data_IF_805985360294
#
_entry.id   IF_805985360294
#
_cell.length_a   1.000
_cell.length_b   1.000
_cell.length_c   1.000
_cell.angle_alpha   90.00
_cell.angle_beta   90.00
_cell.angle_gamma   90.00
#
_symmetry.space_group_name_H-M   'P 1'
#
loop_
_entity.id
_entity.type
_entity.pdbx_description
1 polymer ?
#
# COMPACT_ATOMS: atom_id res chain seq x y z
N UNK A 1 29.04 16.61 21.88
CA UNK A 1 28.94 17.06 21.10
C UNK A 1 28.43 16.17 20.09
N UNK A 2 27.86 15.70 19.30
CA UNK A 2 27.40 14.52 18.19
C UNK A 2 28.38 14.15 17.67
N UNK A 3 28.93 13.07 17.33
CA UNK A 3 30.14 12.86 15.90
C UNK A 3 29.73 12.35 14.94
N UNK A 4 28.77 12.93 13.82
CA UNK A 4 27.96 12.20 13.02
C UNK A 4 28.38 13.63 12.24
N UNK A 5 29.41 12.77 10.55
CA UNK A 5 29.35 13.53 9.90
C UNK A 5 27.96 14.41 9.41
N UNK A 6 28.59 15.83 8.91
CA UNK A 6 27.79 16.27 7.86
C UNK A 6 27.54 16.67 6.99
N UNK A 7 26.99 16.68 6.52
CA UNK A 7 26.12 17.13 5.26
C UNK A 7 25.39 18.50 4.88
N UNK A 8 26.36 19.18 3.99
CA UNK A 8 25.89 20.69 3.97
C UNK A 8 25.00 20.56 2.65
N UNK A 9 23.82 21.44 2.63
CA UNK A 9 22.97 20.93 1.74
C UNK A 9 22.47 22.67 1.19
N UNK A 10 22.27 22.81 -0.09
CA UNK A 10 21.44 23.25 -0.85
C UNK A 10 19.84 24.41 -0.28
N UNK A 11 19.86 25.89 -0.46
CA UNK A 11 18.80 26.48 0.07
C UNK A 11 17.70 25.69 -0.28
N UNK A 12 17.72 24.96 -1.84
CA UNK A 12 16.43 24.22 -2.22
C UNK A 12 16.10 23.08 -0.97
N UNK A 13 17.55 21.76 -0.69
CA UNK A 13 17.10 21.08 -0.01
C UNK A 13 16.91 21.78 1.56
N UNK A 14 17.42 23.07 1.99
CA UNK A 14 16.79 23.35 3.18
C UNK A 14 15.55 23.89 3.65
N UNK A 15 14.76 24.07 2.15
CA UNK A 15 12.89 24.53 2.13
C UNK A 15 12.50 23.34 2.25
N UNK A 16 13.19 22.21 1.38
CA UNK A 16 11.70 20.85 1.72
C UNK A 16 12.03 20.28 3.24
N UNK A 17 13.43 19.95 3.80
CA UNK A 17 13.52 19.87 5.11
C UNK A 17 13.08 20.78 6.35
N UNK A 18 13.01 21.72 6.06
CA UNK A 18 11.78 22.66 7.05
C UNK A 18 10.93 22.50 6.74
N UNK A 19 10.21 22.07 5.41
CA UNK A 19 8.82 21.86 5.20
C UNK A 19 8.38 20.12 5.82
N UNK A 20 9.56 19.83 6.27
CA UNK A 20 9.49 17.87 7.63
C UNK A 20 9.46 16.75 6.07
N UNK A 21 9.60 17.37 4.66
CA UNK A 21 9.69 16.12 3.68
C UNK A 21 11.43 15.63 4.64
N UNK A 22 11.34 14.65 4.42
CA UNK A 22 12.66 13.46 5.19
C UNK A 22 13.64 13.25 4.06
N UNK A 23 13.36 13.38 2.52
CA UNK A 23 14.42 13.40 1.37
C UNK A 23 15.29 14.14 1.05
N UNK A 24 16.71 13.97 1.53
CA UNK A 24 17.58 15.21 0.75
C UNK A 24 18.47 14.26 -0.51
N UNK A 25 18.11 14.70 -1.50
CA UNK A 25 19.06 14.52 -2.80
C UNK A 25 19.93 14.43 -3.22
N UNK A 26 20.66 13.75 -3.88
CA UNK A 26 22.70 13.82 -3.76
C UNK A 26 22.66 15.23 -4.86
N UNK A 27 22.06 15.82 -5.60
CA UNK A 27 22.25 16.73 -6.16
C UNK A 27 22.22 17.96 -5.62
N UNK A 28 21.48 17.81 -4.06
CA UNK A 28 21.47 18.89 -3.24
C UNK A 28 22.78 18.87 -1.77
N UNK A 29 23.52 18.13 -2.10
CA UNK A 29 24.38 18.12 -1.42
C UNK A 29 25.61 18.96 -1.67
N UNK A 30 26.09 19.92 -0.87
CA UNK A 30 27.13 20.81 -1.38
C UNK A 30 28.44 20.12 -0.69
N UNK A 31 28.34 19.64 0.53
CA UNK A 31 30.19 19.66 1.07
C UNK A 31 29.44 18.74 2.24
N UNK A 32 30.73 17.84 2.75
CA UNK A 32 30.61 16.46 3.31
C UNK A 32 31.59 17.25 4.52
N UNK A 33 31.78 16.81 5.45
CA UNK A 33 32.74 17.18 6.83
C UNK A 33 32.78 16.36 8.05
N UNK A 34 33.74 15.17 7.74
CA UNK A 34 33.75 14.00 8.55
C UNK A 34 34.06 12.70 7.84
N UNK A 35 34.25 11.46 7.92
CA UNK A 35 33.76 10.03 7.57
C UNK A 35 32.90 9.37 7.61
N UNK A 36 32.67 8.57 6.68
CA UNK A 36 31.02 7.90 6.72
C UNK A 36 31.13 6.38 5.80
N UNK A 37 30.15 5.77 6.47
CA UNK A 37 30.11 4.40 5.46
C UNK A 37 28.60 4.22 5.09
N UNK A 38 28.14 3.47 4.06
CA UNK A 38 26.34 3.85 3.39
C UNK A 38 25.78 2.59 4.96
N UNK A 39 24.52 3.50 5.07
CA UNK A 39 23.96 2.92 6.41
C UNK A 39 24.35 3.85 7.60
N UNK A 40 25.28 4.28 7.94
CA UNK A 40 25.73 5.71 9.10
C UNK A 40 24.69 6.65 9.18
N UNK A 41 24.97 7.00 10.28
CA UNK A 41 24.00 8.46 10.36
C UNK A 41 24.51 9.39 10.09
N UNK A 42 24.06 10.29 9.42
CA UNK A 42 24.36 11.87 9.51
C UNK A 42 23.61 12.98 9.80
N UNK A 43 24.22 13.99 10.15
CA UNK A 43 24.05 15.25 10.39
C UNK A 43 23.57 16.12 9.54
N UNK A 44 22.56 16.27 8.93
CA UNK A 44 21.91 17.67 8.02
C UNK A 44 22.17 19.00 8.50
N UNK A 45 22.82 19.38 7.61
CA UNK A 45 22.78 20.86 8.26
C UNK A 45 22.66 21.95 6.66
N UNK A 46 22.75 23.19 7.35
CA UNK A 46 22.21 24.48 6.34
C UNK A 46 24.01 24.64 6.05
N UNK A 47 23.84 25.43 4.57
CA UNK A 47 25.38 26.41 4.49
C UNK A 47 25.81 26.88 5.53
N UNK A 48 25.25 27.44 6.85
CA UNK A 48 25.96 28.04 7.59
C UNK A 48 26.26 27.06 8.72
N UNK A 49 26.27 26.27 8.81
CA UNK A 49 25.81 24.70 9.66
C UNK A 49 25.28 24.99 10.76
N UNK A 50 23.79 24.92 10.21
CA UNK A 50 22.70 25.00 11.08
C UNK A 50 22.05 23.66 11.07
N UNK A 51 22.18 23.03 12.16
CA UNK A 51 21.56 21.59 12.19
C UNK A 51 19.97 21.41 11.58
N UNK A 52 19.59 21.10 10.69
CA UNK A 52 18.36 20.29 9.93
C UNK A 52 17.47 19.07 10.33
N UNK A 53 18.36 18.15 10.32
CA UNK A 53 18.33 16.83 11.24
C UNK A 53 19.09 15.52 11.24
N UNK A 54 18.99 14.65 11.42
CA UNK A 54 20.14 13.59 11.09
C UNK A 54 18.94 11.93 10.71
N UNK A 55 19.64 11.14 9.94
CA UNK A 55 19.28 10.39 8.51
C UNK A 55 19.80 9.42 8.57
N UNK A 56 19.88 8.43 8.04
CA UNK A 56 20.89 7.33 7.29
C UNK A 56 21.07 8.41 6.20
N UNK A 57 22.30 7.70 5.79
CA UNK A 57 23.44 8.34 4.34
C UNK A 57 23.58 6.91 3.59
N UNK A 58 23.39 6.64 2.37
CA UNK A 58 23.85 5.68 1.20
C UNK A 58 24.06 6.09 -0.09
N UNK A 59 24.79 6.08 -0.56
CA UNK A 59 25.46 6.48 -1.48
C UNK A 59 25.23 5.87 -3.08
N UNK A 60 24.62 4.54 -3.32
CA UNK A 60 24.06 4.14 -4.18
C UNK A 60 22.30 4.79 -4.31
N UNK A 61 21.89 5.50 -3.53
CA UNK A 61 20.45 5.97 -3.62
C UNK A 61 20.61 7.46 -4.24
N UNK A 62 19.40 8.40 -5.11
CA UNK A 62 19.35 9.14 -5.30
C UNK A 62 18.61 10.14 -4.25
N UNK A 63 18.28 9.19 -3.55
CA UNK A 63 17.63 9.93 -1.95
C UNK A 63 18.86 9.57 -0.66
N UNK A 64 19.74 10.86 -0.99
CA UNK A 64 21.26 10.21 -0.62
C UNK A 64 21.14 10.13 1.15
N UNK A 65 19.68 10.85 1.88
CA UNK A 65 20.09 11.25 2.99
C UNK A 65 18.13 10.72 3.13
N UNK A 66 17.66 10.20 4.21
CA UNK A 66 16.83 9.68 4.62
C UNK A 66 16.98 10.37 5.97
N UNK A 67 16.44 11.47 6.21
CA UNK A 67 16.09 12.03 7.41
C UNK A 67 14.97 11.41 8.28
N UNK A 68 15.34 10.89 9.80
CA UNK A 68 14.99 9.62 10.82
C UNK A 68 14.42 11.19 11.92
N UNK A 69 14.77 12.21 12.06
CA UNK A 69 14.86 12.92 13.45
C UNK A 69 15.39 14.61 13.36
N UNK A 70 14.69 15.22 13.77
CA UNK A 70 14.86 16.89 13.70
C UNK A 70 15.53 17.54 14.70
N UNK A 71 15.54 16.32 15.67
CA UNK A 71 15.59 16.53 17.05
C UNK A 71 16.80 16.39 17.65
N UNK A 72 17.69 17.38 18.26
CA UNK A 72 19.05 17.26 18.48
C UNK A 72 19.99 16.24 19.78
N UNK A 73 18.62 16.10 20.32
CA UNK A 73 18.74 15.30 21.21
C UNK A 73 18.34 14.18 21.50
N UNK A 74 17.94 13.51 20.39
CA UNK A 74 17.85 12.00 20.09
C UNK A 74 18.67 11.29 19.91
N UNK A 75 19.49 9.70 21.02
CA UNK A 75 20.39 8.95 20.67
C UNK A 75 20.76 7.90 19.80
N UNK A 76 19.43 7.95 19.22
CA UNK A 76 19.48 6.28 17.83
C UNK A 76 19.73 5.40 18.33
N UNK A 77 19.46 4.82 20.21
CA UNK A 77 19.48 3.75 20.64
C UNK A 77 18.63 3.02 20.66
N UNK A 78 18.43 2.08 21.78
CA UNK A 78 17.50 0.65 21.53
C UNK A 78 15.70 1.61 22.15
N UNK A 79 16.08 2.61 23.09
CA UNK A 79 15.19 3.43 23.52
C UNK A 79 14.70 4.19 22.90
N UNK A 80 15.11 4.80 21.55
CA UNK A 80 14.54 5.74 20.37
C UNK A 80 13.60 4.76 19.23
N UNK A 81 14.22 3.58 19.13
CA UNK A 81 13.63 3.03 18.70
C UNK A 81 12.43 2.27 18.77
N UNK A 82 12.40 2.07 20.21
CA UNK A 82 11.36 1.29 20.70
C UNK A 82 10.15 2.08 21.01
N UNK A 83 10.50 3.29 21.63
CA UNK A 83 9.28 4.59 21.75
C UNK A 83 8.99 5.11 20.31
N UNK A 84 9.41 4.75 18.95
CA UNK A 84 8.69 4.98 17.89
C UNK A 84 8.18 3.71 17.42
N UNK A 85 8.32 2.73 17.94
CA UNK A 85 7.80 1.28 17.58
C UNK A 85 6.23 1.61 18.34
N UNK A 86 6.78 2.12 19.46
CA UNK A 86 5.09 2.27 20.49
C UNK A 86 4.51 3.11 19.61
N UNK A 87 4.68 4.25 19.23
CA UNK A 87 3.81 5.34 18.40
C UNK A 87 3.16 4.59 17.32
N UNK A 88 3.95 3.77 16.60
CA UNK A 88 3.28 3.39 15.32
C UNK A 88 2.25 2.23 15.45
N UNK A 89 2.81 1.64 16.81
CA UNK A 89 1.76 0.64 17.52
C UNK A 89 0.36 0.87 17.82
N UNK A 90 0.58 2.34 18.89
CA UNK A 90 -0.35 2.50 19.61
C UNK A 90 -1.29 3.80 18.61
N UNK A 91 -0.64 3.88 17.40
CA UNK A 91 -1.79 4.37 16.70
C UNK A 91 -2.24 3.56 16.01
N UNK A 92 -2.18 2.43 15.72
CA UNK A 92 -3.10 1.35 14.61
C UNK A 92 -3.85 0.53 15.37
N UNK A 93 -3.86 0.76 16.95
CA UNK A 93 -4.61 0.55 18.30
C UNK A 93 -5.54 1.69 17.72
N UNK A 94 -5.65 2.52 17.81
CA UNK A 94 -6.09 3.59 17.41
C UNK A 94 -7.04 3.66 16.32
N UNK A 95 -6.54 3.62 14.75
CA UNK A 95 -7.52 3.46 13.98
C UNK A 95 -7.88 2.26 13.44
N UNK A 96 -7.08 1.17 14.05
CA UNK A 96 -7.67 -0.42 13.26
C UNK A 96 -7.93 -0.78 14.64
N UNK A 97 -9.17 -0.62 15.46
CA UNK A 97 -9.19 -1.11 16.52
C UNK A 97 -10.07 -2.33 16.31
N UNK A 98 -9.99 -3.33 17.76
CA UNK A 98 -10.26 -4.76 17.76
C UNK A 98 -9.90 -5.75 16.97
N UNK A 99 -10.52 -7.01 16.31
CA UNK A 99 -10.28 -7.74 15.15
C UNK A 99 -8.83 -6.96 14.29
N UNK A 100 -9.32 -5.51 13.41
CA UNK A 100 -8.37 -4.86 12.48
C UNK A 100 -7.27 -4.78 12.87
N UNK A 101 -7.10 -4.67 13.66
CA UNK A 101 -5.50 -4.64 14.27
C UNK A 101 -5.09 -5.79 14.06
N UNK A 102 -5.20 -7.36 13.93
CA UNK A 102 -4.95 -8.40 13.55
C UNK A 102 -4.83 -8.84 12.12
N UNK A 103 -4.98 -7.71 11.15
CA UNK A 103 -4.93 -7.67 9.83
C UNK A 103 -4.95 -6.17 9.35
N UNK A 104 -3.71 -5.54 9.58
CA UNK A 104 -3.29 -4.29 9.06
C UNK A 104 -1.78 -4.13 8.94
N UNK A 105 -1.69 -2.59 8.66
CA UNK A 105 -0.45 -2.66 8.45
C UNK A 105 0.59 -2.19 9.61
N UNK A 106 1.36 -2.55 10.29
CA UNK A 106 1.64 -1.93 11.28
C UNK A 106 3.20 -0.76 11.30
N UNK A 107 3.72 -0.22 10.07
CA UNK A 107 4.72 0.53 9.84
C UNK A 107 4.42 0.97 8.78
N UNK A 108 4.73 2.16 8.15
CA UNK A 108 4.35 2.65 7.37
C UNK A 108 5.28 3.58 6.36
N UNK A 109 6.48 3.15 6.54
CA UNK A 109 7.91 3.72 6.02
C UNK A 109 7.68 5.46 6.37
N UNK A 110 7.91 5.94 5.93
CA UNK A 110 8.13 7.67 5.87
C UNK A 110 6.99 8.37 6.95
N UNK A 111 5.37 7.51 6.95
CA UNK A 111 4.64 8.34 7.24
C UNK A 111 4.95 7.76 9.10
N UNK A 112 5.73 7.02 9.29
CA UNK A 112 5.81 6.70 10.74
C UNK A 112 7.32 6.80 11.28
N UNK A 113 7.93 7.49 10.27
CA UNK A 113 9.62 8.03 10.71
C UNK A 113 10.47 6.60 10.73
N UNK A 114 10.29 5.73 9.81
CA UNK A 114 10.86 4.76 9.81
C UNK A 114 11.41 4.35 7.97
N UNK A 115 12.22 5.36 7.37
CA UNK A 115 11.70 5.70 5.69
C UNK A 115 12.26 4.28 5.35
N UNK A 116 11.55 3.64 4.34
CA UNK A 116 12.07 2.25 3.91
C UNK A 116 11.54 0.92 4.33
N UNK A 117 11.14 1.17 5.60
CA UNK A 117 10.02 -0.12 5.97
C UNK A 117 9.12 0.04 6.41
N UNK A 118 8.27 -1.30 5.65
CA UNK A 118 6.99 -1.62 5.41
C UNK A 118 6.79 -2.71 6.90
N UNK A 119 6.06 -3.16 7.93
CA UNK A 119 5.79 -4.37 8.06
C UNK A 119 4.08 -4.32 8.16
N UNK A 120 3.50 -5.35 7.90
CA UNK A 120 1.91 -5.92 7.58
C UNK A 120 1.93 -6.99 8.78
N UNK A 121 0.63 -6.54 9.12
CA UNK A 121 0.55 -8.09 10.21
C UNK A 121 -0.70 -9.03 9.36
N UNK A 122 -0.54 -9.81 9.43
CA UNK A 122 -1.57 -10.84 9.06
C UNK A 122 -1.67 -12.08 10.14
N UNK A 123 -2.19 -11.71 11.06
CA UNK A 123 -2.81 -12.82 12.24
C UNK A 123 -2.04 -12.96 13.26
N UNK A 124 -1.26 -13.68 12.77
CA UNK A 124 -0.10 -14.47 13.71
C UNK A 124 1.20 -14.11 12.88
N UNK A 125 1.18 -13.76 12.13
CA UNK A 125 2.31 -13.30 11.18
C UNK A 125 2.58 -12.12 11.04
N UNK A 126 3.91 -11.85 10.60
CA UNK A 126 4.49 -10.27 10.41
C UNK A 126 5.20 -10.16 9.45
N UNK A 127 4.95 -9.64 8.03
CA UNK A 127 5.59 -9.13 7.02
C UNK A 127 6.44 -8.24 6.53
N UNK A 128 7.93 -8.17 6.31
CA UNK A 128 8.36 -6.98 6.47
C UNK A 128 8.97 -6.82 5.09
N UNK A 129 9.38 -5.39 4.64
CA UNK A 129 10.00 -5.37 3.70
C UNK A 129 11.11 -3.99 4.10
N UNK A 130 12.33 -4.44 3.46
CA UNK A 130 13.34 -3.02 4.06
C UNK A 130 13.91 -2.68 2.81
N UNK A 131 13.49 -1.54 2.70
CA UNK A 131 13.94 -0.89 1.29
C UNK A 131 14.77 0.24 1.59
N UNK A 132 15.63 0.31 2.92
CA UNK A 132 16.66 1.31 3.05
C UNK A 132 17.68 0.64 3.32
N UNK A 133 18.67 0.63 3.24
CA UNK A 133 20.36 0.40 3.62
C UNK A 133 20.46 0.81 5.03
N UNK A 134 19.96 1.94 5.82
CA UNK A 134 19.53 2.59 7.03
C UNK A 134 19.24 1.82 7.82
N UNK A 135 18.09 0.87 7.61
CA UNK A 135 17.08 0.52 8.16
C UNK A 135 17.46 -1.40 7.95
N UNK A 136 17.93 -1.64 7.00
CA UNK A 136 18.70 -3.20 6.98
C UNK A 136 19.84 -3.35 7.81
N UNK A 137 20.91 -2.22 8.06
CA UNK A 137 21.74 -2.54 8.94
C UNK A 137 21.46 -2.31 10.61
N UNK A 138 20.03 -2.14 10.57
CA UNK A 138 19.05 -2.36 12.07
C UNK A 138 18.14 -2.68 12.33
N UNK A 139 17.74 -3.70 11.16
CA UNK A 139 16.47 -4.75 11.26
C UNK A 139 16.72 -5.57 12.43
N UNK A 140 17.93 -5.97 13.04
CA UNK A 140 17.95 -6.72 13.97
C UNK A 140 16.97 -6.30 15.22
N UNK A 141 18.01 -5.05 15.61
CA UNK A 141 17.14 -4.41 16.38
C UNK A 141 15.62 -4.16 17.01
N UNK A 142 15.54 -3.41 15.03
CA UNK A 142 14.32 -3.02 15.43
C UNK A 142 13.30 -4.44 15.14
N UNK A 143 13.34 -5.57 14.53
CA UNK A 143 12.58 -6.56 14.61
C UNK A 143 12.69 -7.29 15.82
N UNK A 144 13.54 -7.45 16.57
CA UNK A 144 13.75 -8.25 18.47
C UNK A 144 12.72 -6.80 18.73
N UNK A 145 12.68 -5.74 18.95
CA UNK A 145 11.72 -4.57 19.32
C UNK A 145 10.34 -4.97 19.29
N UNK A 146 10.32 -5.00 17.83
CA UNK A 146 8.66 -5.14 17.69
C UNK A 146 7.97 -6.09 17.95
N UNK A 147 8.65 -7.75 17.93
CA UNK A 147 8.30 -8.82 18.76
C UNK A 147 8.11 -8.93 19.90
N UNK A 148 9.24 -8.08 20.56
CA UNK A 148 9.05 -7.71 22.17
C UNK A 148 7.95 -7.35 23.08
N UNK A 149 7.14 -5.65 21.89
CA UNK A 149 6.85 -5.07 22.67
C UNK A 149 5.16 -5.79 22.11
N UNK A 150 5.01 -6.40 20.83
CA UNK A 150 3.43 -6.90 20.57
C UNK A 150 3.13 -8.07 21.74
N UNK A 151 4.04 -8.37 21.98
CA UNK A 151 4.53 -10.56 23.29
C UNK A 151 3.91 -9.36 24.27
N UNK A 152 4.50 -8.43 24.90
CA UNK A 152 4.03 -7.78 26.02
C UNK A 152 2.95 -7.25 26.33
N UNK A 153 2.18 -6.60 25.28
CA UNK A 153 0.42 -6.14 25.00
C UNK A 153 -0.03 -7.78 24.76
N UNK A 154 0.36 -8.61 24.97
CA UNK A 154 -0.57 -10.18 24.62
C UNK A 154 -0.52 -10.27 23.29
N UNK A 155 -0.32 -9.74 22.03
CA UNK A 155 -0.46 -10.95 21.09
C UNK A 155 0.14 -11.94 20.57
N UNK A 156 -0.34 -12.88 20.00
CA UNK A 156 0.67 -14.32 19.87
C UNK A 156 0.89 -13.77 18.18
N UNK A 157 1.84 -13.72 18.19
CA UNK A 157 3.23 -13.92 16.83
C UNK A 157 3.65 -14.94 16.63
N UNK A 158 3.85 -15.88 15.79
CA UNK A 158 4.29 -16.89 15.90
C UNK A 158 5.57 -16.50 14.91
N UNK A 159 6.04 -15.56 13.93
CA UNK A 159 6.93 -14.77 13.20
C UNK A 159 6.73 -13.96 12.37
N UNK A 160 8.17 -13.43 11.74
CA UNK A 160 8.04 -12.34 10.92
C UNK A 160 8.84 -13.00 9.85
N UNK A 161 8.38 -12.45 8.45
CA UNK A 161 8.62 -13.35 7.06
C UNK A 161 9.33 -12.11 6.54
N UNK A 162 10.36 -12.21 5.53
CA UNK A 162 11.23 -11.03 5.00
C UNK A 162 10.65 -11.16 3.90
N UNK A 163 9.74 -10.03 2.96
CA UNK A 163 9.40 -10.21 1.35
C UNK A 163 10.59 -9.09 0.87
N UNK A 164 11.44 -8.82 0.72
CA UNK A 164 12.74 -8.37 0.29
C UNK A 164 13.14 -9.05 -1.36
N UNK A 165 12.26 -9.44 -1.50
CA UNK A 165 12.22 -9.82 -3.20
C UNK A 165 11.57 -8.89 -4.30
N UNK A 166 12.66 -7.19 -4.14
CA UNK A 166 11.97 -6.86 -4.82
C UNK A 166 12.86 -5.57 -5.13
N UNK A 167 12.76 -5.22 -6.78
CA UNK A 167 13.90 -4.91 -7.31
C UNK A 167 15.06 -3.45 -7.12
N UNK A 168 13.20 -2.35 -6.30
CA UNK A 168 14.14 -1.29 -5.49
C UNK A 168 15.62 -1.08 -4.51
N UNK A 169 15.50 -2.59 -3.96
CA UNK A 169 16.56 -2.63 -2.92
C UNK A 169 17.49 -2.14 -3.71
N UNK A 170 17.90 -3.30 -5.50
CA UNK A 170 19.57 -2.74 -6.03
C UNK A 170 19.76 -1.49 -5.84
N UNK A 171 18.62 -0.56 -6.06
CA UNK A 171 19.10 1.13 -6.68
C UNK A 171 19.60 1.36 -4.70
N UNK A 172 19.30 0.78 -3.76
CA UNK A 172 19.64 0.96 -2.46
C UNK A 172 21.05 0.35 -1.89
N UNK A 173 21.42 -1.01 -3.40
CA UNK A 173 22.96 -1.60 -3.42
C UNK A 173 22.70 -2.49 -2.70
N UNK A 174 21.32 -2.90 -2.23
CA UNK A 174 21.20 -4.01 -1.62
C UNK A 174 20.49 -5.47 -2.34
N UNK A 175 21.23 -6.58 -1.96
CA UNK A 175 19.96 -8.12 -2.96
C UNK A 175 18.42 -7.79 -2.34
N UNK A 176 18.60 -8.63 -3.44
CA UNK A 176 16.73 -9.81 -2.98
C UNK A 176 17.22 -10.75 -1.84
N UNK A 177 16.08 -10.85 -1.27
CA UNK A 177 15.89 -11.94 -0.78
C UNK A 177 14.51 -12.14 -0.11
N UNK A 178 14.45 -13.31 0.52
CA UNK A 178 12.87 -13.78 1.17
C UNK A 178 13.13 -14.91 1.78
N UNK A 179 12.39 -15.08 3.23
CA UNK A 179 12.49 -15.78 4.24
C UNK A 179 12.25 -15.22 5.46
N UNK A 180 12.05 -16.57 6.84
CA UNK A 180 11.78 -16.26 7.96
C UNK A 180 12.96 -15.04 8.22
N UNK A 181 12.37 -14.74 9.33
CA UNK A 181 13.54 -13.85 10.35
C UNK A 181 13.94 -14.80 11.52
N UNK A 182 15.02 -15.51 12.20
CA UNK A 182 15.35 -15.47 13.14
C UNK A 182 15.26 -15.28 14.49
N UNK A 183 14.32 -15.03 15.03
CA UNK A 183 14.26 -14.67 16.45
C UNK A 183 15.00 -15.41 17.43
N UNK A 184 15.88 -15.09 18.17
CA UNK A 184 16.69 -15.76 19.63
C UNK A 184 15.75 -16.66 20.42
N UNK A 185 14.56 -16.36 20.18
CA UNK A 185 13.72 -16.34 21.47
C UNK A 185 12.54 -17.09 21.01
N UNK A 186 12.11 -17.40 19.87
CA UNK A 186 10.74 -17.84 19.16
C UNK A 186 11.33 -19.59 18.90
N UNK A 187 10.01 -20.18 18.64
CA UNK A 187 9.72 -21.45 18.02
C UNK A 187 9.86 -21.04 16.14
N UNK A 188 10.10 -22.58 15.86
CA UNK A 188 10.49 -22.11 14.16
C UNK A 188 9.04 -22.25 13.94
N UNK A 189 8.14 -20.97 13.21
CA UNK A 189 7.33 -20.60 12.67
C UNK A 189 6.21 -21.20 11.73
N UNK A 190 7.15 -22.42 11.04
CA UNK A 190 6.16 -23.19 10.33
C UNK A 190 6.02 -22.55 8.92
N UNK A 191 4.97 -23.14 8.56
CA UNK A 191 4.43 -22.86 7.08
C UNK A 191 4.55 -21.37 7.11
N UNK A 192 4.96 -20.65 5.82
CA UNK A 192 4.25 -18.93 5.88
C UNK A 192 2.79 -18.50 5.05
N UNK A 193 2.00 -19.45 5.85
CA UNK A 193 0.45 -19.73 5.60
C UNK A 193 0.03 -19.21 6.89
N UNK A 194 -1.25 -18.28 6.86
CA UNK A 194 -2.46 -17.98 7.86
C UNK A 194 -3.63 -17.77 7.17
N UNK A 195 -4.44 -17.11 8.18
CA UNK A 195 -5.59 -17.11 7.50
C UNK A 195 -6.10 -15.78 8.51
N UNK A 196 -6.80 -14.76 7.70
CA UNK A 196 -7.24 -13.47 8.30
C UNK A 196 -8.38 -13.27 7.97
N UNK A 197 -9.31 -12.51 9.13
CA UNK A 197 -10.09 -12.31 8.97
C UNK A 197 -9.86 -10.27 8.92
N UNK A 198 -11.25 -9.80 7.67
CA UNK A 198 -11.54 -8.51 6.78
C UNK A 198 -13.07 -8.24 7.14
N UNK A 199 -13.47 -7.59 7.70
CA UNK A 199 -14.64 -7.21 7.30
C UNK A 199 -15.95 -8.57 7.36
N UNK A 200 -15.52 -9.20 8.46
CA UNK A 200 -16.52 -10.46 8.43
C UNK A 200 -15.86 -11.70 7.66
N UNK A 201 -15.23 -11.34 6.78
CA UNK A 201 -14.45 -11.98 5.51
C UNK A 201 -13.34 -13.07 5.85
N UNK A 202 -13.32 -13.94 5.49
CA UNK A 202 -11.95 -14.90 6.00
C UNK A 202 -11.13 -15.27 4.76
N UNK A 203 -9.97 -14.80 4.78
CA UNK A 203 -9.13 -15.62 3.56
C UNK A 203 -8.05 -16.16 3.71
N UNK A 204 -7.68 -16.97 3.01
CA UNK A 204 -5.94 -17.83 3.70
C UNK A 204 -5.36 -16.18 2.93
N UNK A 205 -3.89 -16.49 3.36
CA UNK A 205 -2.80 -15.35 2.79
C UNK A 205 -1.40 -16.69 2.99
N UNK A 206 -1.26 -16.42 1.68
CA UNK A 206 0.85 -16.81 1.58
C UNK A 206 1.08 -15.64 1.49
N UNK A 207 2.05 -15.57 2.51
CA UNK A 207 3.05 -14.49 2.59
C UNK A 207 4.33 -15.00 2.02
N UNK A 208 4.40 -16.00 1.49
CA UNK A 208 6.07 -16.15 0.39
C UNK A 208 5.48 -16.26 -0.91
N UNK A 209 4.24 -16.62 -1.10
CA UNK A 209 3.99 -15.95 -2.89
C UNK A 209 3.05 -15.19 -3.32
N UNK A 210 2.02 -15.06 -2.13
CA UNK A 210 1.26 -13.92 -2.25
C UNK A 210 1.82 -12.54 -3.17
N UNK A 211 1.42 -11.76 -3.47
CA UNK A 211 1.62 -10.33 -3.98
C UNK A 211 2.24 -9.29 -3.14
N UNK A 212 2.87 -8.50 -3.25
CA UNK A 212 3.73 -7.80 -2.30
C UNK A 212 3.76 -8.64 -0.81
N UNK A 213 3.14 -8.06 0.21
CA UNK A 213 3.49 -9.13 1.15
C UNK A 213 2.28 -10.32 1.40
N UNK A 214 1.53 -9.87 0.48
CA UNK A 214 0.59 -11.55 1.05
C UNK A 214 -1.03 -10.82 0.48
N UNK A 215 -1.73 -9.46 1.37
CA UNK A 215 -2.58 -9.30 0.76
C UNK A 215 -2.84 -7.25 0.65
N UNK A 216 -4.04 -6.84 0.02
CA UNK A 216 -4.19 -5.54 -0.30
C UNK A 216 -4.53 -5.50 0.89
N UNK A 217 -3.87 -4.66 2.08
CA UNK A 217 -4.84 -4.07 3.38
C UNK A 217 -5.38 -2.66 3.53
N UNK A 218 -4.54 -1.87 2.58
CA UNK A 218 -4.90 -0.77 2.07
C UNK A 218 -6.38 -0.18 1.47
N UNK A 219 -7.15 -1.03 0.92
CA UNK A 219 -8.53 -1.11 0.00
C UNK A 219 -9.35 -2.03 1.43
N UNK A 220 -8.84 -1.95 2.55
CA UNK A 220 -9.74 -2.64 3.60
C UNK A 220 -11.17 -2.09 3.41
N UNK A 221 -11.18 -0.50 3.90
CA UNK A 221 -12.67 0.19 4.16
C UNK A 221 -13.34 0.28 2.84
N UNK A 222 -12.67 0.47 1.91
CA UNK A 222 -13.20 0.67 0.14
C UNK A 222 -14.30 -0.74 0.13
N UNK A 223 -13.64 -1.72 0.73
CA UNK A 223 -14.27 -2.82 -0.06
C UNK A 223 -15.30 -2.47 0.91
N UNK A 224 -15.51 -2.42 2.27
CA UNK A 224 -16.64 -2.18 3.23
C UNK A 224 -17.57 -1.26 2.90
N UNK A 225 -17.35 -0.37 2.09
CA UNK A 225 -18.01 1.00 1.18
C UNK A 225 -18.78 0.03 0.17
N UNK A 226 -17.84 -0.77 -0.60
CA UNK A 226 -18.94 -1.41 -1.82
C UNK A 226 -19.63 -2.40 -1.13
N UNK A 227 -19.59 -3.32 -0.18
CA UNK A 227 -20.24 -4.03 0.84
C UNK A 227 -21.81 -3.52 0.84
N UNK A 228 -22.06 -1.98 1.21
CA UNK A 228 -23.32 -1.21 1.92
C UNK A 228 -23.88 -1.05 0.52
N UNK A 229 -23.41 -1.20 -0.70
CA UNK A 229 -24.12 -0.59 -1.89
C UNK A 229 -25.03 -1.93 -2.75
N UNK A 230 -23.83 -3.36 -2.57
CA UNK A 230 -24.16 -4.39 -3.66
C UNK A 230 -25.93 -5.21 -3.16
N UNK A 231 -26.29 -4.49 -2.32
CA UNK A 231 -27.43 -5.49 -2.26
C UNK A 231 -28.25 -5.38 -3.56
N UNK A 232 -28.36 -7.26 -3.32
CA UNK A 232 -29.55 -7.12 -4.57
C UNK A 232 -29.35 -7.08 -6.55
N UNK A 233 -27.81 -6.51 -6.22
CA UNK A 233 -26.73 -6.17 -7.16
C UNK A 233 -26.10 -7.14 -8.03
N UNK A 234 -26.30 -7.00 -9.71
CA UNK A 234 -25.11 -7.92 -10.45
C UNK A 234 -23.88 -7.04 -10.49
N UNK A 235 -22.75 -7.74 -9.88
CA UNK A 235 -21.57 -7.19 -9.51
C UNK A 235 -20.51 -7.63 -10.54
N UNK A 236 -19.77 -6.94 -11.38
CA UNK A 236 -18.39 -7.63 -12.28
C UNK A 236 -17.31 -6.77 -11.56
N UNK A 237 -16.60 -7.36 -11.03
CA UNK A 237 -15.29 -6.88 -10.12
C UNK A 237 -14.36 -7.41 -10.69
N UNK A 238 -13.46 -6.19 -11.30
CA UNK A 238 -12.61 -6.78 -12.51
C UNK A 238 -10.72 -6.07 -12.17
N UNK A 239 -10.15 -6.78 -12.32
CA UNK A 239 -8.77 -7.22 -11.65
C UNK A 239 -9.07 -7.58 -9.84
N UNK A 240 -9.43 -8.68 -9.91
CA UNK A 240 -10.38 -8.97 -8.50
C UNK A 240 -9.40 -9.37 -7.61
N UNK A 241 -8.22 -10.16 -8.42
CA UNK A 241 -6.86 -10.67 -7.49
C UNK A 241 -7.58 -11.66 -7.22
N UNK A 242 -7.02 -11.69 -5.39
CA UNK A 242 -8.02 -12.82 -4.36
C UNK A 242 -9.34 -12.98 -4.04
N UNK A 243 -9.96 -12.19 -5.25
CA UNK A 243 -11.38 -12.00 -4.45
C UNK A 243 -12.41 -10.64 -3.55
N UNK A 244 -11.20 -10.32 -2.85
CA UNK A 244 -11.57 -9.31 -1.72
C UNK A 244 -12.99 -8.33 -2.18
N UNK A 245 -12.73 -7.24 -3.43
CA UNK A 245 -13.62 -6.68 -3.76
C UNK A 245 -14.98 -7.47 -3.88
N UNK A 246 -15.18 -8.58 -4.71
CA UNK A 246 -16.01 -9.79 -5.11
C UNK A 246 -16.58 -10.38 -3.58
N UNK A 247 -16.03 -10.78 -2.65
CA UNK A 247 -16.63 -11.28 -1.76
C UNK A 247 -17.21 -10.49 -0.77
N UNK A 248 -16.84 -8.58 -0.47
CA UNK A 248 -17.32 -7.86 0.34
C UNK A 248 -18.62 -7.55 -0.49
N UNK A 249 -18.97 -7.43 -1.71
CA UNK A 249 -20.01 -7.27 -2.44
C UNK A 249 -21.17 -8.29 -1.98
N UNK A 250 -20.40 -9.81 -2.12
CA UNK A 250 -21.69 -10.86 -1.96
C UNK A 250 -21.95 -10.68 -0.74
N UNK A 251 -21.03 -10.76 0.68
CA UNK A 251 -21.28 -10.70 1.97
C UNK A 251 -22.35 -9.43 2.59
N UNK A 252 -21.98 -8.27 1.15
CA UNK A 252 -23.41 -6.85 1.36
C UNK A 252 -24.59 -7.51 0.72
N UNK A 253 -24.89 -8.53 0.02
CA UNK A 253 -26.26 -9.19 -0.14
C UNK A 253 -25.98 -8.54 -2.20
N UNK A 254 -24.84 -8.89 -2.45
CA UNK A 254 -25.94 -8.94 -3.85
C UNK A 254 -26.01 -10.21 -4.45
N UNK A 255 -26.46 -10.21 -6.05
CA UNK A 255 -27.51 -11.29 -6.50
C UNK A 255 -26.48 -12.35 -7.02
N UNK A 256 -25.73 -11.63 -7.87
CA UNK A 256 -24.31 -12.34 -8.46
C UNK A 256 -23.43 -11.48 -8.20
N UNK A 257 -22.17 -11.96 -8.16
CA UNK A 257 -20.83 -11.29 -8.97
C UNK A 257 -20.02 -12.34 -9.53
N UNK A 258 -19.48 -12.02 -10.32
CA UNK A 258 -18.87 -11.89 -11.38
C UNK A 258 -17.36 -11.63 -11.08
N UNK A 259 -16.35 -12.36 -10.71
CA UNK A 259 -14.75 -11.78 -10.19
C UNK A 259 -13.60 -11.76 -11.32
N UNK A 260 -13.18 -11.13 -12.08
CA UNK A 260 -12.46 -11.28 -13.13
C UNK A 260 -11.16 -11.23 -13.16
N UNK A 261 -10.25 -11.74 -13.36
CA UNK A 261 -8.84 -11.63 -13.23
C UNK A 261 -7.98 -12.05 -14.36
N UNK A 262 -7.17 -12.04 -15.03
CA UNK A 262 -5.88 -12.44 -16.10
C UNK A 262 -5.54 -13.75 -15.56
N UNK A 263 -4.58 -13.95 -14.13
CA UNK A 263 -4.20 -14.92 -12.89
C UNK A 263 -5.19 -16.20 -12.86
N UNK A 264 -4.73 -17.45 -13.32
CA UNK A 264 -5.30 -18.38 -13.54
C UNK A 264 -5.54 -18.96 -11.36
N UNK A 265 -4.23 -18.80 -11.24
CA UNK A 265 -3.99 -18.72 -9.64
C UNK A 265 -5.17 -18.37 -8.80
N UNK A 266 -5.15 -16.76 -9.62
CA UNK A 266 -6.25 -15.65 -8.38
C UNK A 266 -7.37 -16.21 -8.44
N UNK A 267 -7.76 -16.74 -9.66
CA UNK A 267 -9.34 -17.08 -9.91
C UNK A 267 -9.52 -17.96 -9.15
N UNK A 268 -8.53 -19.15 -9.06
CA UNK A 268 -8.47 -19.99 -7.83
C UNK A 268 -8.67 -19.76 -6.91
N UNK A 269 -7.87 -18.78 -6.38
CA UNK A 269 -7.99 -18.42 -5.07
C UNK A 269 -9.34 -17.94 -4.55
N UNK A 270 -9.91 -17.05 -5.61
CA UNK A 270 -11.05 -16.14 -5.21
C UNK A 270 -12.35 -16.91 -5.11
N UNK A 271 -12.61 -18.44 -5.95
CA UNK A 271 -13.30 -19.28 -5.68
C UNK A 271 -13.09 -20.37 -4.45
N UNK A 272 -11.50 -20.22 -4.25
CA UNK A 272 -11.34 -20.88 -3.08
C UNK A 272 -12.11 -20.64 -1.50
N UNK A 273 -11.90 -18.79 -1.66
CA UNK A 273 -12.15 -18.08 -1.00
C UNK A 273 -14.01 -17.72 -0.64
N UNK A 274 -14.84 -17.65 -1.85
CA UNK A 274 -15.81 -17.80 -1.91
C UNK A 274 -16.27 -18.89 -1.47
N UNK A 275 -15.95 -20.02 -1.90
CA UNK A 275 -15.95 -21.46 -1.17
C UNK A 275 -15.87 -21.65 0.40
N UNK A 276 -14.53 -21.27 1.23
CA UNK A 276 -14.36 -21.29 2.82
C UNK A 276 -15.52 -20.16 3.38
N UNK A 277 -16.17 -19.35 2.59
CA UNK A 277 -17.46 -18.28 3.15
C UNK A 277 -18.51 -18.48 2.63
N UNK A 278 -18.74 -19.59 2.07
CA UNK A 278 -20.33 -20.01 2.35
C UNK A 278 -20.78 -18.83 0.79
N UNK A 279 -20.03 -18.49 0.32
CA UNK A 279 -20.06 -17.37 -1.04
C UNK A 279 -20.17 -18.06 -2.41
N UNK A 280 -19.78 -18.86 -2.75
CA UNK A 280 -19.88 -19.85 -4.06
C UNK A 280 -20.80 -20.00 -4.88
N UNK A 281 -22.40 -19.76 -4.33
CA UNK A 281 -23.35 -19.54 -4.82
C UNK A 281 -23.82 -18.41 -5.59
N UNK A 282 -22.87 -17.43 -5.18
CA UNK A 282 -22.92 -15.72 -5.20
C UNK A 282 -21.85 -15.10 -6.34
N UNK A 283 -20.39 -15.82 -5.69
CA UNK A 283 -19.29 -15.26 -6.62
C UNK A 283 -18.82 -16.19 -7.28
N UNK A 284 -18.23 -16.00 -8.68
CA UNK A 284 -17.72 -16.57 -9.63
C UNK A 284 -16.49 -16.06 -10.22
N UNK A 285 -15.65 -16.72 -10.04
CA UNK A 285 -14.59 -16.60 -10.73
C UNK A 285 -14.13 -16.92 -12.09
N UNK A 286 -13.66 -15.82 -13.53
CA UNK A 286 -13.36 -15.86 -14.68
C UNK A 286 -12.19 -15.63 -14.95
N UNK A 287 -11.39 -16.60 -15.46
CA UNK A 287 -10.06 -15.94 -15.70
C UNK A 287 -10.57 -15.02 -17.18
N UNK A 288 -10.20 -14.24 -17.61
CA UNK A 288 -10.16 -12.87 -18.56
C UNK A 288 -9.37 -11.83 -18.97
N UNK A 289 -8.75 -11.61 -19.55
CA UNK A 289 -8.24 -10.02 -19.90
C UNK A 289 -9.31 -8.92 -19.94
N UNK A 290 -8.93 -8.22 -18.97
CA UNK A 290 -10.69 -6.87 -18.65
C UNK A 290 -10.70 -6.37 -19.68
N UNK A 291 -9.61 -6.05 -19.97
CA UNK A 291 -9.77 -5.17 -21.61
C UNK A 291 -10.40 -5.75 -22.69
N UNK A 292 -10.66 -7.03 -22.97
CA UNK A 292 -10.60 -7.38 -23.55
C UNK A 292 -12.10 -7.69 -23.82
N UNK A 293 -12.36 -8.20 -22.11
CA UNK A 293 -13.86 -8.50 -21.89
C UNK A 293 -14.83 -7.15 -21.93
N UNK A 294 -14.24 -6.21 -21.05
CA UNK A 294 -15.13 -5.00 -21.26
C UNK A 294 -15.34 -4.61 -22.81
N UNK A 295 -14.64 -4.92 -23.46
CA UNK A 295 -14.82 -4.42 -25.22
C UNK A 295 -15.70 -5.65 -25.70
N UNK A 296 -15.61 -6.62 -25.92
CA UNK A 296 -16.68 -7.90 -25.94
C UNK A 296 -18.29 -7.41 -25.29
N UNK A 297 -18.55 -7.33 -24.02
CA UNK A 297 -19.74 -6.73 -23.38
C UNK A 297 -20.17 -5.43 -24.08
N UNK A 298 -19.09 -4.79 -24.56
CA UNK A 298 -19.97 -3.74 -25.20
C UNK A 298 -20.42 -3.38 -26.52
N UNK A 299 -19.70 -4.49 -27.23
CA UNK A 299 -19.94 -4.72 -28.66
C UNK A 299 -21.27 -5.30 -28.92
N UNK A 300 -21.56 -6.55 -27.44
CA UNK A 300 -22.83 -7.45 -27.75
C UNK A 300 -23.66 -6.17 -26.53
N UNK A 301 -23.48 -5.05 -26.45
CA UNK A 301 -24.41 -4.33 -25.87
C UNK A 301 -25.35 -5.23 -24.38
N UNK A 302 -23.93 -5.85 -23.88
CA UNK A 302 -24.66 -6.56 -22.12
C UNK A 302 -25.12 -5.17 -21.49
N UNK A 303 -26.61 -5.81 -20.61
CA UNK A 303 -26.72 -5.18 -19.48
C UNK A 303 -26.95 -6.04 -18.39
N UNK A 304 -25.99 -6.98 -18.43
CA UNK A 304 -26.05 -7.61 -17.07
C UNK A 304 -25.78 -7.33 -15.87
N UNK A 305 -24.57 -6.36 -16.01
CA UNK A 305 -24.12 -5.46 -14.91
C UNK A 305 -25.15 -4.26 -14.62
N UNK A 306 -25.33 -4.20 -13.01
CA UNK A 306 -25.76 -2.86 -12.62
C UNK A 306 -24.89 -2.69 -11.58
N UNK A 307 -23.59 -2.87 -11.54
CA UNK A 307 -22.75 -2.38 -10.48
C UNK A 307 -21.35 -2.88 -11.15
N UNK A 308 -20.56 -1.95 -11.68
CA UNK A 308 -19.19 -2.54 -11.52
C UNK A 308 -17.94 -1.92 -11.13
N UNK A 309 -16.95 -2.64 -10.81
CA UNK A 309 -15.80 -2.29 -9.72
C UNK A 309 -14.34 -2.76 -10.64
N UNK A 310 -13.58 -0.88 -10.79
CA UNK A 310 -12.46 -1.19 -11.27
C UNK A 310 -11.19 -1.28 -10.20
N UNK A 311 -10.33 -2.29 -10.11
CA UNK A 311 -9.77 -1.76 -9.18
C UNK A 311 -7.79 -2.60 -9.84
N UNK A 312 -7.69 -1.53 -10.76
CA UNK A 312 -6.59 -1.99 -11.67
C UNK A 312 -5.20 -2.13 -10.83
N UNK A 313 -3.95 -2.75 -11.65
CA UNK A 313 -2.88 -2.53 -11.36
C UNK A 313 -2.21 -1.33 -11.37
N UNK A 314 -1.11 -0.38 -10.96
CA UNK A 314 -0.97 0.38 -11.10
C UNK A 314 -0.05 0.88 -13.06
N UNK A 315 -0.95 1.66 -13.68
CA UNK A 315 -0.77 1.61 -15.22
C UNK A 315 0.49 2.30 -15.17
N UNK A 316 1.51 3.06 -14.83
CA UNK A 316 2.33 3.77 -14.37
C UNK A 316 3.33 3.80 -13.09
N UNK A 317 4.07 3.51 -13.51
CA UNK A 317 5.12 3.30 -12.34
C UNK A 317 6.37 4.69 -12.37
N UNK A 318 6.53 5.70 -13.32
CA UNK A 318 7.15 6.80 -13.68
C UNK A 318 6.54 8.20 -14.49
N UNK A 319 6.70 8.93 -13.87
CA UNK A 319 6.57 10.48 -14.49
C UNK A 319 6.03 10.49 -16.16
N UNK A 320 7.26 9.72 -16.76
CA UNK A 320 7.38 9.35 -18.03
C UNK A 320 6.11 8.87 -18.56
N UNK A 321 5.30 7.88 -18.32
CA UNK A 321 4.07 6.92 -18.79
C UNK A 321 2.85 6.96 -18.34
N UNK A 322 2.83 8.60 -17.61
CA UNK A 322 1.71 8.79 -16.81
C UNK A 322 0.21 9.43 -18.30
N UNK A 323 1.13 9.65 -19.31
CA UNK A 323 0.07 9.73 -20.23
C UNK A 323 -0.48 8.66 -20.68
N UNK A 324 0.33 7.49 -21.42
CA UNK A 324 -0.48 5.94 -21.44
C UNK A 324 -1.03 5.52 -20.48
N UNK A 325 -0.99 5.84 -18.94
CA UNK A 325 -1.66 5.25 -18.04
C UNK A 325 -2.84 6.03 -17.75
N UNK A 326 -3.27 7.42 -18.38
CA UNK A 326 -4.19 7.81 -18.31
C UNK A 326 -5.40 7.06 -19.15
N UNK A 327 -4.41 6.93 -21.06
CA UNK A 327 -5.40 6.25 -21.76
C UNK A 327 -5.68 4.86 -21.12
N UNK A 328 -4.97 4.05 -20.76
CA UNK A 328 -5.51 2.65 -19.93
C UNK A 328 -6.85 3.36 -18.89
N UNK A 329 -6.39 4.11 -18.10
CA UNK A 329 -7.31 3.79 -17.06
C UNK A 329 -8.66 4.58 -17.81
N UNK A 330 -8.72 5.74 -18.91
CA UNK A 330 -9.46 6.14 -19.63
C UNK A 330 -10.86 5.23 -20.38
N UNK A 331 -10.08 4.32 -21.15
CA UNK A 331 -10.44 3.22 -21.55
C UNK A 331 -11.38 1.72 -20.90
N UNK A 332 -11.04 1.46 -19.46
CA UNK A 332 -12.02 0.61 -18.72
C UNK A 332 -13.04 1.24 -18.37
N UNK A 333 -12.72 2.62 -17.67
CA UNK A 333 -14.12 3.66 -17.56
C UNK A 333 -14.67 3.60 -18.11
N UNK A 334 -14.27 4.12 -19.14
CA UNK A 334 -15.29 4.51 -20.42
C UNK A 334 -16.29 3.61 -20.71
N UNK A 335 -15.40 2.37 -20.53
CA UNK A 335 -16.12 1.22 -20.78
C UNK A 335 -17.47 0.71 -20.01
N UNK A 336 -16.51 0.94 -18.96
CA UNK A 336 -17.57 0.66 -18.08
C UNK A 336 -18.87 1.42 -17.57
N UNK A 337 -18.68 2.42 -17.75
CA UNK A 337 -19.75 3.83 -17.97
C UNK A 337 -20.63 3.08 -18.86
N UNK A 338 -20.28 2.46 -20.10
CA UNK A 338 -21.24 2.56 -21.16
C UNK A 338 -22.19 1.09 -20.91
N UNK A 339 -21.56 0.68 -20.27
CA UNK A 339 -22.21 -1.03 -20.04
C UNK A 339 -23.29 -0.64 -18.19
N UNK A 340 -22.83 0.35 -17.99
CA UNK A 340 -23.86 0.41 -16.61
C UNK A 340 -25.53 1.03 -16.88
N UNK A 341 -26.36 0.79 -16.82
CA UNK A 341 -27.80 0.97 -17.16
C UNK A 341 -27.64 2.82 -16.12
N UNK A 342 -28.77 3.10 -16.35
CA UNK A 342 -28.86 4.58 -15.77
C UNK A 342 -29.56 4.17 -14.17
N UNK A 343 -28.94 4.39 -13.65
CA UNK A 343 -29.09 4.34 -11.87
C UNK A 343 -28.13 2.99 -11.34
N UNK A 344 -27.04 2.61 -12.13
CA UNK A 344 -26.24 1.38 -11.97
C UNK A 344 -24.71 2.12 -11.53
N UNK A 345 -24.28 1.31 -10.69
CA UNK A 345 -23.45 1.73 -9.74
C UNK A 345 -21.44 1.94 -10.55
N UNK A 346 -20.45 2.63 -10.37
CA UNK A 346 -19.00 2.37 -10.82
C UNK A 346 -18.29 2.68 -9.27
N UNK A 347 -17.49 1.68 -8.78
CA UNK A 347 -16.63 1.66 -7.78
C UNK A 347 -15.22 1.98 -8.72
N UNK A 348 -14.59 2.75 -8.52
CA UNK A 348 -13.59 2.61 -9.97
C UNK A 348 -11.92 3.66 -8.67
N UNK A 349 -10.63 2.98 -9.36
CA UNK A 349 -9.57 3.86 -8.56
C UNK A 349 -8.39 3.40 -9.03
N UNK A 350 -7.17 4.11 -8.83
CA UNK A 350 -5.96 4.33 -8.83
C UNK A 350 -4.88 4.21 -7.79
N UNK A 351 -3.99 3.07 -7.76
CA UNK A 351 -3.28 2.67 -6.69
C UNK A 351 -1.80 3.76 -7.26
N UNK A 352 -1.42 4.10 -8.19
CA UNK A 352 -0.49 4.73 -8.87
C UNK A 352 -0.23 6.17 -8.21
N UNK A 353 0.49 6.28 -7.49
CA UNK A 353 1.69 7.84 -7.03
C UNK A 353 1.62 8.68 -7.86
N UNK A 354 2.06 8.24 -9.19
CA UNK A 354 1.98 9.05 -10.28
C UNK A 354 1.08 9.51 -11.00
N UNK A 355 -0.27 9.26 -10.54
CA UNK A 355 -1.55 9.33 -10.96
C UNK A 355 -2.19 10.44 -10.26
N UNK A 356 -2.03 11.45 -10.53
CA UNK A 356 -2.30 12.70 -9.14
C UNK A 356 -4.10 12.26 -9.12
N UNK A 357 -4.33 13.00 -8.08
CA UNK A 357 -5.84 13.38 -8.20
C UNK A 357 -6.47 13.86 -9.11
N UNK A 358 -6.00 15.17 -9.40
CA UNK A 358 -6.37 15.47 -10.28
C UNK A 358 -6.43 15.52 -11.30
N UNK A 359 -5.12 14.75 -12.15
CA UNK A 359 -5.21 13.70 -13.53
C UNK A 359 -6.74 12.79 -13.86
N UNK A 360 -6.44 11.97 -12.47
CA UNK A 360 -7.73 10.98 -12.13
C UNK A 360 -9.02 11.36 -12.46
N UNK A 361 -9.27 12.50 -11.45
CA UNK A 361 -10.69 13.15 -11.85
C UNK A 361 -11.04 13.34 -13.01
N UNK A 362 -10.18 14.38 -13.66
CA UNK A 362 -9.97 14.90 -14.84
C UNK A 362 -10.14 13.82 -15.80
N UNK A 363 -9.70 12.71 -16.13
CA UNK A 363 -9.81 11.51 -16.87
C UNK A 363 -11.42 10.88 -16.72
N UNK A 364 -11.75 10.53 -15.64
CA UNK A 364 -13.04 10.23 -15.13
C UNK A 364 -14.07 11.27 -15.81
N UNK A 365 -13.83 12.38 -15.56
CA UNK A 365 -14.66 13.56 -16.38
C UNK A 365 -14.66 13.28 -18.01
N UNK A 366 -13.42 13.24 -18.30
CA UNK A 366 -13.75 12.99 -19.78
C UNK A 366 -14.21 11.70 -20.61
N UNK A 367 -14.14 10.77 -19.76
CA UNK A 367 -14.61 9.71 -19.81
C UNK A 367 -16.35 9.05 -19.91
N UNK A 368 -16.96 9.84 -18.98
CA UNK A 368 -17.76 10.31 -18.88
C UNK A 368 -18.82 11.00 -19.49
N UNK A 369 -18.16 11.86 -20.39
CA UNK A 369 -18.39 12.42 -21.82
C UNK A 369 -18.24 12.09 -22.85
N UNK A 370 -17.37 11.09 -22.76
CA UNK A 370 -17.17 9.87 -24.49
C UNK A 370 -18.55 9.28 -24.01
N UNK A 371 -19.06 9.01 -23.18
CA UNK A 371 -19.69 7.61 -22.30
C UNK A 371 -20.85 8.23 -22.89
N UNK A 372 -21.63 9.57 -22.97
CA UNK A 372 -22.57 10.33 -22.94
C UNK A 372 -23.61 9.68 -21.40
N UNK A 373 -23.06 10.45 -20.41
CA UNK A 373 -23.21 9.98 -19.11
C UNK A 373 -22.81 11.01 -18.74
N UNK A 374 -23.75 11.09 -17.10
CA UNK A 374 -23.40 11.90 -16.09
C UNK A 374 -22.94 11.09 -14.73
N UNK A 375 -22.42 11.51 -13.87
CA UNK A 375 -21.44 10.85 -12.75
C UNK A 375 -22.25 11.17 -11.30
N UNK A 376 -23.26 10.81 -10.43
CA UNK A 376 -23.29 11.37 -8.98
C UNK A 376 -22.53 10.92 -8.09
N UNK A 377 -21.52 11.24 -7.84
CA UNK A 377 -20.37 10.79 -6.58
C UNK A 377 -20.89 10.34 -5.61
N UNK A 378 -21.00 9.50 -4.73
CA UNK A 378 -21.37 8.91 -3.80
C UNK A 378 -20.15 9.22 -2.65
N UNK A 379 -19.21 8.74 -3.03
CA UNK A 379 -18.16 8.81 -2.28
C UNK A 379 -16.84 8.94 -2.63
N UNK A 380 -15.99 9.43 -2.24
CA UNK A 380 -14.34 10.08 -2.54
C UNK A 380 -13.53 9.19 -1.28
N UNK A 381 -12.99 8.29 -1.82
CA UNK A 381 -12.12 7.65 -0.42
C UNK A 381 -10.32 7.64 -0.76
N UNK A 382 -9.59 7.11 0.11
CA UNK A 382 -8.07 7.07 0.21
C UNK A 382 -7.77 6.01 0.41
N UNK A 383 -6.84 5.25 0.71
CA UNK A 383 -6.33 4.55 1.37
C UNK A 383 -6.44 4.15 2.76
N UNK A 384 -6.68 2.94 3.57
CA UNK A 384 -7.25 2.44 5.04
C UNK A 384 -6.17 3.55 5.62
N UNK A 385 -6.61 3.54 7.04
CA UNK A 385 -5.88 4.56 8.17
C UNK A 385 -4.50 4.08 8.29
N UNK A 386 -4.73 2.72 8.12
CA UNK A 386 -3.05 2.27 8.96
C UNK A 386 -1.97 2.39 7.84
N UNK A 387 -2.28 3.11 6.94
CA UNK A 387 -1.91 3.31 5.70
C UNK A 387 -1.21 4.88 5.37
N UNK A 388 -1.09 5.61 6.96
CA UNK A 388 -1.08 7.10 6.93
C UNK A 388 -0.35 7.88 5.77
N UNK A 389 -1.37 9.14 5.94
CA UNK A 389 -0.97 10.20 4.60
C UNK A 389 -0.43 11.31 5.64
N UNK A 390 0.91 11.43 5.71
CA UNK A 390 1.78 12.38 6.08
C UNK A 390 2.23 13.56 5.45
N UNK A 391 1.23 14.63 5.57
CA UNK A 391 0.87 16.23 4.89
C UNK A 391 2.06 16.65 3.87
N UNK A 392 3.04 16.64 4.83
CA UNK A 392 4.39 17.13 4.20
C UNK A 392 5.23 16.03 3.51
N UNK A 393 4.86 14.48 3.46
CA UNK A 393 5.75 13.80 2.54
C UNK A 393 4.20 13.40 1.45
N UNK A 394 3.91 14.09 0.50
CA UNK A 394 3.28 13.87 -0.57
C UNK A 394 3.24 12.37 -1.37
N UNK A 395 4.52 11.73 -0.77
CA UNK A 395 4.19 10.07 -1.78
C UNK A 395 3.71 9.29 -0.75
N UNK A 396 3.15 9.84 0.34
CA UNK A 396 2.37 8.53 1.18
C UNK A 396 0.91 8.73 0.76
N UNK A 397 0.67 9.56 0.03
CA UNK A 397 -0.56 9.80 -0.39
C UNK A 397 -0.67 8.68 -2.22
N UNK A 398 -1.13 7.68 -2.38
CA UNK A 398 -1.12 7.43 -3.52
C UNK A 398 -2.68 6.37 -4.24
N UNK A 399 -3.82 6.34 -3.21
CA UNK A 399 -4.72 5.55 -3.77
C UNK A 399 -5.79 6.61 -3.59
N UNK A 400 -6.61 6.47 -4.57
CA UNK A 400 -7.67 7.03 -5.26
C UNK A 400 -8.56 6.07 -5.11
N UNK A 401 -9.97 6.51 -4.87
CA UNK A 401 -10.81 5.40 -4.98
C UNK A 401 -12.31 5.98 -4.88
N UNK A 402 -12.74 6.06 -5.52
CA UNK A 402 -14.66 6.81 -6.14
C UNK A 402 -15.41 5.81 -6.53
N UNK A 403 -16.53 5.94 -5.86
CA UNK A 403 -17.92 5.36 -6.40
C UNK A 403 -18.86 6.52 -6.71
N UNK A 404 -19.58 6.39 -7.87
CA UNK A 404 -20.79 6.74 -8.38
C UNK A 404 -21.73 6.06 -9.11
N UNK A 405 -22.86 6.93 -8.79
CA UNK A 405 -23.96 6.46 -9.44
C UNK A 405 -24.40 7.21 -10.70
N UNK A 406 -24.59 5.99 -11.92
CA UNK A 406 -24.68 6.82 -13.34
C UNK A 406 -26.00 7.27 -13.12
N UNK A 407 -26.15 8.02 -14.28
CA UNK A 407 -27.82 9.31 -14.04
C UNK A 407 -27.61 9.42 -15.55
#
# INVERSE_FOLDING_TARGET
MRAYTKFYITPKGERAARSGHPWIYAEEITRTEGEYQNGDLVDVVTNKGKYLGTGFVNDHSKIRVRLISTNTNDKFDADFWERRLRYAIDYRRTVMPGADFKCCRLIFGEADHFPGLTVDRFNDILVAQTLSLGIEVRKELIFNLLYKILREQGEEIRGLYERNDVKIRLLEGMEENKGWFAFAEAAEPGEPLTEIVENGIRYNVDVENGQKTGFFLDQKYNRQAIAKIARGKHVLDCFTHTGAFALNAAAGGAAAVTAVDISAEAVQMTDANASKNGLDKVVKGLKANVFDLLSELVNNKSREYDFIILDPPAFTKSGSTVKNAIRGYKEINLKAMKLLPRGGYLATCSCSHFMKEELFVQMLHDAAADANVQLRQIEARQQSPDHPILWNVPETYYLKFYIFQVV
#
